data_IF_209400174472
#
_entry.id   IF_209400174472
#
_cell.length_a   1.000
_cell.length_b   1.000
_cell.length_c   1.000
_cell.angle_alpha   90.00
_cell.angle_beta   90.00
_cell.angle_gamma   90.00
#
_symmetry.space_group_name_H-M   'P 1'
#
loop_
_entity.id
_entity.type
_entity.pdbx_description
1 polymer ?
#
# COMPACT_ATOMS: atom_id res chain seq x y z
N UNK A 1 -24.28 -87.59 -29.91
CA UNK A 1 -24.62 -87.91 -28.88
C UNK A 1 -24.13 -87.45 -27.55
N UNK A 2 -24.89 -87.33 -26.54
CA UNK A 2 -24.78 -87.04 -25.80
C UNK A 2 -25.22 -84.82 -24.79
N UNK A 3 -26.00 -84.72 -24.91
CA UNK A 3 -26.23 -83.47 -24.54
C UNK A 3 -26.16 -83.61 -22.73
N UNK A 4 -25.13 -81.96 -22.26
CA UNK A 4 -25.40 -81.86 -21.11
C UNK A 4 -25.73 -80.31 -21.06
N UNK A 5 -26.98 -80.22 -20.32
CA UNK A 5 -27.69 -78.92 -19.98
C UNK A 5 -26.80 -79.02 -18.64
N UNK A 6 -25.92 -77.47 -19.09
CA UNK A 6 -25.31 -76.64 -17.87
C UNK A 6 -26.56 -75.73 -17.46
N UNK A 7 -27.01 -75.35 -16.12
CA UNK A 7 -28.00 -75.01 -15.34
C UNK A 7 -26.90 -73.87 -14.54
N UNK A 8 -27.36 -72.48 -14.98
CA UNK A 8 -27.11 -71.05 -14.69
C UNK A 8 -27.84 -71.06 -13.58
N UNK A 9 -27.18 -70.71 -11.92
CA UNK A 9 -27.18 -70.27 -11.05
C UNK A 9 -27.48 -68.42 -11.10
N UNK A 10 -28.37 -68.25 -11.48
CA UNK A 10 -28.49 -66.51 -11.20
C UNK A 10 -28.67 -66.04 -10.25
N UNK A 11 -27.37 -65.58 -9.15
CA UNK A 11 -27.52 -65.07 -7.85
C UNK A 11 -27.34 -63.85 -8.39
N UNK A 12 -28.72 -62.97 -8.06
CA UNK A 12 -29.47 -61.39 -7.89
C UNK A 12 -28.50 -61.14 -6.54
N UNK A 13 -27.99 -60.22 -6.29
CA UNK A 13 -26.85 -59.73 -5.39
C UNK A 13 -27.40 -58.20 -5.36
N UNK A 14 -28.50 -57.93 -4.20
CA UNK A 14 -29.17 -56.98 -4.27
C UNK A 14 -28.01 -56.21 -3.88
N UNK A 15 -27.29 -55.25 -4.24
CA UNK A 15 -26.72 -54.29 -3.96
C UNK A 15 -27.61 -52.98 -3.42
N UNK A 16 -27.60 -53.18 -1.82
CA UNK A 16 -28.14 -51.67 -1.13
C UNK A 16 -27.04 -50.77 -1.80
N UNK A 17 -27.60 -49.24 -2.59
CA UNK A 17 -27.02 -48.17 -2.31
C UNK A 17 -26.73 -47.49 -0.75
N UNK A 18 -25.51 -47.43 -0.34
CA UNK A 18 -25.05 -46.67 1.00
C UNK A 18 -25.32 -45.53 0.37
N UNK A 19 -26.12 -44.75 0.76
CA UNK A 19 -26.61 -43.68 0.30
C UNK A 19 -25.53 -42.30 1.62
N UNK A 20 -23.76 -42.59 1.53
CA UNK A 20 -23.14 -41.32 2.10
C UNK A 20 -23.74 -40.04 1.57
N UNK A 21 -24.65 -39.69 2.36
CA UNK A 21 -24.67 -38.25 2.35
C UNK A 21 -23.60 -37.25 2.44
N UNK A 22 -22.40 -37.00 1.75
CA UNK A 22 -21.84 -35.85 1.93
C UNK A 22 -22.69 -34.84 1.95
N UNK A 23 -23.42 -34.32 3.05
CA UNK A 23 -24.05 -32.75 3.08
C UNK A 23 -23.22 -31.97 2.02
N UNK A 24 -23.20 -31.41 0.71
CA UNK A 24 -22.03 -30.54 0.38
C UNK A 24 -23.25 -29.20 0.89
N UNK A 25 -22.20 -28.12 1.03
CA UNK A 25 -22.40 -26.90 1.93
C UNK A 25 -23.13 -26.47 0.66
N UNK A 26 -24.55 -26.12 1.10
CA UNK A 26 -25.00 -24.97 0.45
C UNK A 26 -24.48 -24.23 -0.89
N UNK A 27 -24.29 -23.98 -2.11
CA UNK A 27 -24.01 -23.10 -2.96
C UNK A 27 -24.20 -21.71 -2.63
N UNK A 28 -23.88 -20.60 -3.19
CA UNK A 28 -23.89 -19.08 -2.46
C UNK A 28 -25.37 -18.67 -3.19
N UNK A 29 -25.52 -19.35 -4.22
CA UNK A 29 -26.96 -18.88 -4.55
C UNK A 29 -28.23 -19.35 -4.24
N UNK A 30 -27.81 -20.17 -3.43
CA UNK A 30 -28.63 -21.65 -2.42
C UNK A 30 -29.21 -20.07 -1.35
N UNK A 31 -28.10 -20.18 -0.90
CA UNK A 31 -28.00 -19.52 0.50
C UNK A 31 -28.62 -18.09 0.74
N UNK A 32 -28.68 -16.92 -0.86
CA UNK A 32 -29.31 -16.41 -0.72
C UNK A 32 -31.00 -16.07 -1.01
N UNK A 33 -31.30 -17.10 -1.36
CA UNK A 33 -32.52 -17.49 -1.31
C UNK A 33 -33.46 -17.91 0.24
N UNK A 34 -32.46 -17.96 0.92
CA UNK A 34 -33.29 -18.80 2.72
C UNK A 34 -33.58 -17.73 2.75
N UNK A 35 -34.52 -17.57 3.65
CA UNK A 35 -35.17 -16.70 4.75
C UNK A 35 -33.94 -15.68 5.46
N UNK A 36 -34.58 -14.39 5.37
CA UNK A 36 -33.89 -13.50 6.72
C UNK A 36 -34.68 -13.21 7.85
N UNK A 37 -34.41 -14.24 9.01
CA UNK A 37 -35.24 -13.62 10.53
C UNK A 37 -34.17 -12.64 11.01
N UNK A 38 -34.25 -11.09 11.15
CA UNK A 38 -33.70 -9.67 11.41
C UNK A 38 -33.79 -9.70 13.26
N UNK A 39 -34.78 -10.20 13.76
CA UNK A 39 -34.75 -10.43 15.18
C UNK A 39 -33.41 -11.75 15.67
N UNK A 40 -33.73 -12.99 15.08
CA UNK A 40 -32.58 -13.88 15.10
C UNK A 40 -31.28 -13.64 14.90
N UNK A 41 -31.60 -12.48 13.80
CA UNK A 41 -29.85 -12.33 13.33
C UNK A 41 -29.62 -11.64 14.40
N UNK A 42 -30.02 -10.41 14.96
CA UNK A 42 -29.38 -9.55 16.16
C UNK A 42 -29.37 -10.47 17.53
N UNK A 43 -29.70 -11.18 17.40
CA UNK A 43 -29.59 -12.64 18.81
C UNK A 43 -28.34 -12.73 18.75
N UNK A 44 -28.25 -13.76 17.51
CA UNK A 44 -26.56 -14.14 17.27
C UNK A 44 -25.02 -12.96 17.31
N UNK A 45 -25.90 -11.93 16.27
CA UNK A 45 -24.73 -10.99 16.62
C UNK A 45 -24.58 -10.54 17.69
N UNK A 46 -25.38 -10.33 18.96
CA UNK A 46 -25.32 -10.32 20.06
C UNK A 46 -24.16 -11.16 20.57
N UNK A 47 -24.61 -12.22 20.05
CA UNK A 47 -23.44 -13.22 21.23
C UNK A 47 -22.48 -13.70 20.29
N UNK A 48 -22.08 -13.52 19.01
CA UNK A 48 -20.91 -14.13 18.47
C UNK A 48 -19.96 -12.76 17.19
N UNK A 49 -20.76 -11.55 17.19
CA UNK A 49 -20.67 -10.97 16.63
C UNK A 49 -19.50 -9.70 16.98
N UNK A 50 -20.73 -9.06 17.95
CA UNK A 50 -20.87 -7.63 18.57
C UNK A 50 -19.11 -7.28 19.11
N UNK A 51 -18.52 -8.20 19.51
CA UNK A 51 -17.39 -8.39 20.31
C UNK A 51 -16.66 -7.36 19.24
N UNK A 52 -16.85 -8.01 18.24
CA UNK A 52 -15.80 -7.36 16.90
C UNK A 52 -16.06 -5.92 16.31
N UNK A 53 -17.60 -6.49 15.62
CA UNK A 53 -18.67 -5.43 14.59
C UNK A 53 -19.16 -4.39 15.44
N UNK A 54 -19.08 -4.33 16.64
CA UNK A 54 -20.51 -3.43 17.52
C UNK A 54 -22.03 -3.99 16.88
N UNK A 55 -22.88 -3.53 18.03
CA UNK A 55 -24.35 -4.29 17.93
C UNK A 55 -24.70 -3.11 16.70
N UNK A 56 -24.45 -2.26 16.49
CA UNK A 56 -24.83 -0.85 15.28
C UNK A 56 -23.82 -1.29 14.04
N UNK A 57 -23.15 -2.51 13.89
CA UNK A 57 -22.26 -2.86 12.69
C UNK A 57 -20.92 -1.98 12.63
N UNK A 58 -20.43 -1.34 13.65
CA UNK A 58 -19.35 -0.36 13.39
C UNK A 58 -18.26 -1.62 13.77
N UNK A 59 -17.32 -1.25 13.30
CA UNK A 59 -15.73 -2.11 13.48
C UNK A 59 -15.01 -1.75 15.10
N UNK A 60 -15.46 -2.10 16.03
CA UNK A 60 -15.13 -1.81 17.67
C UNK A 60 -12.96 -1.53 17.31
N UNK A 61 -12.49 -1.82 16.82
CA UNK A 61 -10.96 -1.47 16.51
C UNK A 61 -10.72 -1.15 14.94
N UNK A 62 -9.89 -0.56 14.81
CA UNK A 62 -8.40 -0.37 13.59
C UNK A 62 -8.51 -1.58 12.86
N UNK A 63 -8.81 -2.04 11.49
CA UNK A 63 -8.88 -3.30 10.89
C UNK A 63 -9.81 -4.18 10.73
N UNK A 64 -11.04 -4.04 11.50
CA UNK A 64 -12.33 -4.31 12.07
C UNK A 64 -13.20 -4.03 11.10
N UNK A 65 -14.02 -4.50 9.66
CA UNK A 65 -14.47 -3.76 8.72
C UNK A 65 -16.02 -3.49 9.52
N UNK A 66 -16.67 -2.36 9.25
CA UNK A 66 -17.93 -1.95 8.96
C UNK A 66 -18.72 -3.11 8.36
N UNK A 67 -19.79 -3.23 9.14
CA UNK A 67 -20.58 -3.94 8.22
C UNK A 67 -22.29 -3.67 8.29
N UNK A 68 -22.91 -2.30 8.94
CA UNK A 68 -23.92 -1.73 8.86
C UNK A 68 -24.16 -1.33 7.24
N UNK A 69 -25.30 -1.12 7.03
CA UNK A 69 -25.84 -0.97 5.95
C UNK A 69 -25.01 -1.86 4.53
N UNK A 70 -24.23 -2.17 4.68
CA UNK A 70 -23.43 -3.36 3.64
C UNK A 70 -24.27 -4.12 2.60
N UNK A 71 -24.17 -4.52 1.48
CA UNK A 71 -25.19 -5.39 0.47
C UNK A 71 -25.08 -7.06 1.13
N UNK A 72 -26.26 -6.95 1.61
CA UNK A 72 -26.04 -8.57 2.27
C UNK A 72 -25.65 -10.02 1.35
N UNK A 73 -25.76 -10.00 0.18
CA UNK A 73 -25.62 -10.75 -0.67
C UNK A 73 -23.87 -10.76 -0.92
N UNK A 74 -23.13 -9.19 -0.60
CA UNK A 74 -21.84 -9.28 -0.71
C UNK A 74 -21.32 -9.62 0.93
N UNK A 75 -21.96 -9.56 2.14
CA UNK A 75 -21.32 -9.67 3.43
C UNK A 75 -21.47 -11.55 2.97
N UNK A 76 -22.65 -11.79 2.73
CA UNK A 76 -22.73 -13.25 2.46
C UNK A 76 -21.33 -13.83 2.30
N UNK A 77 -21.10 -13.97 0.67
CA UNK A 77 -19.80 -13.88 -0.10
C UNK A 77 -18.86 -14.16 0.83
N UNK A 78 -18.66 -13.12 1.17
CA UNK A 78 -17.56 -12.41 2.01
C UNK A 78 -17.20 -13.39 3.10
N UNK A 79 -18.47 -13.69 3.97
CA UNK A 79 -18.19 -14.48 5.05
C UNK A 79 -17.65 -16.33 4.43
N UNK A 80 -18.53 -16.87 2.83
CA UNK A 80 -17.79 -17.92 2.78
C UNK A 80 -16.73 -18.18 1.68
N UNK A 81 -15.77 -16.74 1.80
CA UNK A 81 -14.50 -17.03 0.82
C UNK A 81 -13.54 -16.92 2.30
N UNK A 82 -14.07 -16.45 3.64
CA UNK A 82 -13.25 -17.05 4.84
C UNK A 82 -12.98 -18.69 5.21
N UNK A 83 -14.34 -19.20 5.08
CA UNK A 83 -14.39 -20.32 5.12
C UNK A 83 -13.49 -21.14 3.96
N UNK A 84 -13.06 -20.95 2.45
CA UNK A 84 -12.30 -21.75 2.05
C UNK A 84 -10.65 -20.77 1.76
N UNK A 85 -10.15 -20.21 2.89
CA UNK A 85 -8.98 -19.46 3.27
C UNK A 85 -8.59 -18.92 1.97
N UNK A 86 -9.67 -18.40 0.97
CA UNK A 86 -8.87 -17.53 0.22
C UNK A 86 -8.86 -15.99 0.72
N UNK A 87 -8.59 -15.73 1.63
CA UNK A 87 -8.67 -14.41 2.42
C UNK A 87 -7.91 -14.41 3.20
N UNK A 88 -6.46 -13.82 3.13
CA UNK A 88 -5.27 -13.62 4.08
C UNK A 88 -5.59 -12.23 5.01
N UNK A 89 -4.76 -12.77 6.01
CA UNK A 89 -5.19 -11.66 7.39
C UNK A 89 -6.47 -11.82 8.35
N UNK A 90 -7.27 -13.16 7.57
CA UNK A 90 -8.59 -13.19 8.73
C UNK A 90 -8.23 -13.89 9.94
N UNK A 91 -8.58 -13.16 10.75
CA UNK A 91 -8.21 -13.93 12.52
C UNK A 91 -9.43 -15.36 12.33
N UNK A 92 -8.46 -16.48 12.86
CA UNK A 92 -9.11 -17.84 12.92
C UNK A 92 -9.89 -18.09 13.86
N UNK A 93 -10.74 -17.02 14.00
CA UNK A 93 -12.17 -16.81 15.21
C UNK A 93 -12.94 -16.57 13.74
N UNK A 94 -12.88 -15.73 13.26
CA UNK A 94 -14.24 -15.22 11.71
C UNK A 94 -14.50 -16.66 11.24
N UNK A 95 -13.86 -17.24 11.01
CA UNK A 95 -13.93 -18.59 10.38
C UNK A 95 -14.19 -19.18 11.40
N UNK A 96 -13.95 -19.50 12.22
CA UNK A 96 -14.50 -20.62 13.55
C UNK A 96 -16.34 -20.58 13.23
N UNK A 97 -16.30 -18.85 14.20
CA UNK A 97 -17.40 -18.75 13.92
C UNK A 97 -18.60 -19.08 12.78
N UNK A 98 -18.26 -18.65 11.67
CA UNK A 98 -18.54 -18.61 10.53
C UNK A 98 -19.39 -20.15 9.99
N UNK A 99 -17.95 -21.16 10.65
CA UNK A 99 -18.39 -22.43 10.04
C UNK A 99 -19.27 -23.01 11.39
N UNK A 100 -19.66 -22.62 12.70
CA UNK A 100 -20.77 -22.76 13.56
C UNK A 100 -21.45 -22.90 13.33
N UNK A 101 -22.12 -21.64 12.57
CA UNK A 101 -23.27 -21.30 12.40
C UNK A 101 -24.35 -22.05 11.03
N UNK A 102 -25.49 -21.97 11.08
CA UNK A 102 -26.23 -22.96 10.05
C UNK A 102 -26.40 -21.74 9.05
N UNK A 103 -26.31 -22.08 7.87
CA UNK A 103 -27.17 -21.06 6.51
C UNK A 103 -27.84 -20.73 6.98
N UNK A 104 -29.18 -21.03 7.44
CA UNK A 104 -29.70 -19.89 7.98
C UNK A 104 -29.73 -18.49 9.29
N UNK A 105 -28.94 -19.45 9.97
CA UNK A 105 -28.62 -18.32 10.99
C UNK A 105 -27.64 -17.57 10.36
N UNK A 106 -26.61 -17.58 9.95
CA UNK A 106 -25.16 -17.05 8.71
C UNK A 106 -26.15 -15.83 8.21
N UNK A 107 -27.05 -16.11 7.02
CA UNK A 107 -28.18 -15.53 6.58
C UNK A 107 -28.74 -14.51 7.70
N UNK A 108 -29.33 -15.08 8.41
CA UNK A 108 -30.10 -14.13 9.41
C UNK A 108 -28.84 -12.87 10.14
N UNK A 109 -27.86 -13.62 10.42
CA UNK A 109 -27.46 -12.33 11.08
C UNK A 109 -26.41 -11.77 10.12
N UNK A 110 -26.19 -11.50 8.63
CA UNK A 110 -25.50 -10.90 8.04
C UNK A 110 -26.90 -9.77 7.52
N UNK A 111 -28.17 -10.66 7.47
CA UNK A 111 -29.04 -9.34 7.20
C UNK A 111 -29.45 -8.92 7.99
N UNK A 112 -29.25 -8.96 9.21
CA UNK A 112 -29.42 -7.60 10.63
C UNK A 112 -28.58 -7.33 10.33
N UNK A 113 -27.00 -7.13 10.38
CA UNK A 113 -26.15 -6.56 9.89
C UNK A 113 -25.92 -4.92 8.68
N UNK A 114 -26.78 -5.76 7.77
CA UNK A 114 -26.99 -4.90 5.97
C UNK A 114 -28.49 -4.18 6.53
N UNK A 115 -29.02 -4.54 7.30
CA UNK A 115 -30.59 -3.86 7.57
C UNK A 115 -30.24 -2.86 8.36
N UNK A 116 -29.05 -2.22 9.04
CA UNK A 116 -28.37 -1.12 9.95
C UNK A 116 -28.50 -0.32 8.91
N UNK A 117 -29.10 1.33 9.69
CA UNK A 117 -28.74 2.47 8.82
C UNK A 117 -27.01 2.15 8.89
N UNK A 118 -27.08 2.99 7.87
CA UNK A 118 -25.70 4.20 7.18
C UNK A 118 -25.13 4.55 8.41
N UNK A 119 -23.59 4.10 8.87
CA UNK A 119 -22.90 4.80 9.80
C UNK A 119 -22.54 5.98 8.95
N UNK A 120 -22.67 7.23 9.73
CA UNK A 120 -22.31 8.34 9.89
C UNK A 120 -21.02 8.97 9.33
N UNK A 121 -20.19 9.98 9.07
CA UNK A 121 -19.46 10.46 9.30
C UNK A 121 -18.56 10.19 10.15
N UNK A 122 -17.00 9.24 10.07
CA UNK A 122 -16.33 9.33 11.47
C UNK A 122 -15.76 10.05 11.69
N UNK A 123 -15.96 10.99 11.58
CA UNK A 123 -14.78 12.02 12.20
C UNK A 123 -13.56 12.15 11.32
N UNK A 124 -13.31 11.44 10.50
CA UNK A 124 -11.45 12.00 9.31
C UNK A 124 -12.14 12.59 8.64
N UNK A 125 -11.37 13.91 8.59
CA UNK A 125 -11.47 15.62 7.86
C UNK A 125 -10.68 15.27 6.60
N UNK A 126 -11.39 15.52 5.73
CA UNK A 126 -11.44 15.67 4.62
C UNK A 126 -10.94 14.54 3.70
N UNK A 127 -12.21 14.03 2.50
CA UNK A 127 -11.97 13.52 1.64
C UNK A 127 -11.19 14.14 0.46
N UNK A 128 -10.62 15.31 0.33
CA UNK A 128 -9.44 15.82 -0.40
C UNK A 128 -7.62 15.56 -0.05
N UNK A 129 -7.71 14.15 -0.03
CA UNK A 129 -6.11 13.95 -0.27
C UNK A 129 -5.28 14.73 -1.12
N UNK A 130 -4.11 15.00 -0.69
CA UNK A 130 -3.15 15.39 -1.51
C UNK A 130 -1.70 15.08 -1.20
N UNK A 131 -1.24 14.80 -2.08
CA UNK A 131 0.15 14.07 -1.92
C UNK A 131 1.39 15.10 -1.23
N UNK A 132 1.01 16.34 -2.17
CA UNK A 132 1.86 17.32 -1.54
C UNK A 132 1.31 17.96 -0.37
N UNK A 133 -0.08 18.18 -0.36
CA UNK A 133 0.07 18.95 1.21
C UNK A 133 0.28 18.03 2.45
N UNK A 134 -0.14 16.51 1.96
CA UNK A 134 0.66 15.77 3.14
C UNK A 134 2.04 15.29 3.43
N UNK A 135 2.21 15.50 2.27
CA UNK A 135 4.23 15.31 2.37
C UNK A 135 4.25 16.94 2.79
N UNK A 136 4.01 17.70 2.92
CA UNK A 136 4.25 19.51 3.99
C UNK A 136 4.31 19.38 4.91
N UNK A 137 2.96 18.79 5.37
CA UNK A 137 2.50 18.59 6.95
C UNK A 137 3.86 17.38 7.58
N UNK A 138 4.12 16.63 6.59
CA UNK A 138 4.46 15.28 7.50
C UNK A 138 6.53 16.24 7.50
N UNK A 139 6.64 16.76 6.82
CA UNK A 139 7.83 17.27 6.52
C UNK A 139 8.47 18.28 7.31
N UNK A 140 7.95 18.62 7.90
CA UNK A 140 7.51 19.97 9.34
C UNK A 140 8.59 19.76 10.19
N UNK A 141 9.02 18.94 10.67
CA UNK A 141 10.08 18.09 11.71
C UNK A 141 11.65 18.21 10.55
N UNK A 142 11.50 17.80 9.00
CA UNK A 142 12.58 17.79 8.46
C UNK A 142 13.48 19.48 8.12
N UNK A 143 12.36 20.63 8.42
CA UNK A 143 12.57 21.34 7.54
C UNK A 143 13.66 22.02 9.12
N UNK A 144 13.71 21.64 10.00
CA UNK A 144 15.20 23.05 10.43
C UNK A 144 16.36 22.57 10.51
N UNK A 145 16.30 21.45 9.53
CA UNK A 145 17.69 20.99 8.62
C UNK A 145 17.83 20.98 7.02
N UNK A 146 16.86 20.38 6.45
CA UNK A 146 16.89 20.65 5.19
C UNK A 146 15.70 21.59 4.20
N UNK A 147 15.56 22.71 5.04
CA UNK A 147 14.74 23.87 4.84
C UNK A 147 13.16 23.55 4.80
N UNK A 148 12.28 24.38 4.37
CA UNK A 148 11.05 24.24 4.57
C UNK A 148 10.39 23.32 2.93
N UNK A 149 10.92 24.12 1.75
CA UNK A 149 11.16 23.55 0.66
C UNK A 149 12.02 22.43 0.35
N UNK A 150 13.34 22.12 1.10
CA UNK A 150 14.01 21.42 1.16
C UNK A 150 15.29 22.05 0.76
N UNK A 151 15.77 23.09 0.15
CA UNK A 151 16.49 24.15 -0.04
C UNK A 151 17.53 24.90 0.61
N UNK A 152 17.98 23.68 1.82
CA UNK A 152 18.31 24.52 2.56
C UNK A 152 20.17 24.37 1.88
N UNK A 153 21.12 25.43 2.90
CA UNK A 153 22.46 25.70 2.62
C UNK A 153 23.38 25.19 3.56
N UNK A 154 23.05 25.10 4.29
CA UNK A 154 24.20 24.73 5.89
C UNK A 154 24.73 23.60 5.37
N UNK A 155 25.94 23.60 5.56
CA UNK A 155 27.08 22.68 4.87
C UNK A 155 26.73 21.27 5.85
N UNK A 156 26.93 20.65 4.81
CA UNK A 156 26.98 19.19 5.07
C UNK A 156 25.89 18.50 5.23
N UNK A 157 24.53 19.32 4.70
CA UNK A 157 23.12 19.07 4.84
C UNK A 157 22.43 18.90 3.32
N UNK A 158 22.29 17.33 3.11
CA UNK A 158 21.88 17.43 1.55
C UNK A 158 20.37 18.22 1.47
N UNK A 159 20.40 19.30 0.27
CA UNK A 159 19.31 19.30 -0.47
C UNK A 159 18.23 18.75 -1.28
N UNK A 160 17.25 18.69 -0.82
CA UNK A 160 15.88 18.03 -1.38
C UNK A 160 15.14 17.70 -2.59
N UNK A 161 14.93 19.27 -2.69
CA UNK A 161 13.99 19.89 -3.60
C UNK A 161 14.57 19.27 -4.55
N UNK A 162 13.80 19.08 -5.60
CA UNK A 162 13.79 18.72 -7.06
C UNK A 162 14.56 17.07 -7.41
N UNK A 163 15.06 16.46 -6.22
CA UNK A 163 15.37 15.27 -5.84
C UNK A 163 14.37 14.40 -6.26
N UNK A 164 14.77 12.74 -7.34
CA UNK A 164 13.64 12.11 -7.10
C UNK A 164 13.47 11.31 -6.07
N UNK A 165 11.81 11.20 -6.24
CA UNK A 165 10.98 10.71 -4.62
C UNK A 165 11.69 9.74 -4.80
N UNK A 166 11.74 8.70 -5.70
CA UNK A 166 12.65 7.21 -5.29
C UNK A 166 13.29 7.06 -4.70
N UNK A 167 14.52 7.49 -5.16
CA UNK A 167 15.64 7.80 -3.94
C UNK A 167 15.27 8.43 -3.19
N UNK A 168 14.55 9.31 -2.73
CA UNK A 168 14.32 10.17 -1.73
C UNK A 168 13.93 9.05 -0.47
N UNK A 169 13.26 8.22 -0.99
CA UNK A 169 12.43 7.18 -0.05
C UNK A 169 13.55 5.89 0.42
N UNK A 170 14.32 5.36 -0.76
CA UNK A 170 15.26 4.78 -0.53
C UNK A 170 16.26 5.14 0.32
N UNK A 171 16.85 6.61 0.62
CA UNK A 171 17.76 6.79 1.32
C UNK A 171 17.20 7.15 2.59
N UNK A 172 15.45 7.41 3.31
CA UNK A 172 14.93 8.04 3.90
C UNK A 172 14.88 6.54 4.78
N UNK A 173 14.69 4.91 3.92
CA UNK A 173 14.58 3.91 4.36
C UNK A 173 15.82 3.05 5.24
N UNK A 174 16.79 3.34 4.22
CA UNK A 174 18.27 2.99 4.46
C UNK A 174 18.65 3.36 5.97
N UNK A 175 18.13 5.04 6.29
CA UNK A 175 18.25 5.39 7.48
C UNK A 175 17.50 5.04 8.89
N UNK A 176 16.22 4.91 8.40
CA UNK A 176 15.30 4.26 8.94
C UNK A 176 15.62 3.11 9.95
N UNK A 177 16.13 2.04 8.83
CA UNK A 177 16.55 0.22 9.11
C UNK A 177 17.85 0.65 9.41
N UNK A 178 18.65 2.04 9.82
CA UNK A 178 19.72 1.28 10.25
C UNK A 178 20.89 0.83 9.39
N UNK A 179 20.73 0.76 8.07
CA UNK A 179 22.21 0.51 6.75
C UNK A 179 22.52 1.70 6.04
N UNK A 180 22.38 2.86 6.65
CA UNK A 180 23.17 3.99 6.68
C UNK A 180 22.85 5.03 7.98
N UNK A 181 24.11 5.29 9.01
CA UNK A 181 24.24 5.20 10.51
C UNK A 181 24.42 7.07 10.52
N UNK A 182 22.98 7.74 10.66
CA UNK A 182 22.70 8.99 11.25
C UNK A 182 22.09 8.94 12.39
N UNK A 183 22.57 9.18 13.89
CA UNK A 183 21.26 9.36 14.72
C UNK A 183 20.60 10.47 14.57
N UNK A 184 20.15 11.91 13.99
CA UNK A 184 18.78 12.45 13.99
C UNK A 184 18.36 12.06 12.70
N UNK A 185 18.70 11.47 11.46
CA UNK A 185 17.77 10.70 10.63
C UNK A 185 16.97 9.52 11.18
N UNK A 186 17.54 8.90 11.68
CA UNK A 186 17.11 7.27 12.27
C UNK A 186 15.76 7.94 13.03
N UNK A 187 15.76 8.59 14.12
CA UNK A 187 14.76 9.41 15.20
C UNK A 187 14.10 9.76 14.70
N UNK A 188 13.63 10.64 13.44
CA UNK A 188 12.67 11.20 12.92
C UNK A 188 12.09 10.24 11.87
N UNK A 189 12.80 9.18 11.53
CA UNK A 189 12.06 8.38 10.30
C UNK A 189 12.03 7.48 11.10
N UNK A 190 11.80 6.72 12.47
CA UNK A 190 11.24 5.39 12.88
C UNK A 190 9.84 5.33 12.79
N UNK A 191 9.36 6.66 13.03
CA UNK A 191 7.40 6.43 13.24
C UNK A 191 6.96 6.48 12.25
N UNK A 192 7.61 7.05 10.77
CA UNK A 192 7.06 6.82 9.51
C UNK A 192 6.71 5.96 8.94
N UNK A 193 5.18 5.65 8.43
CA UNK A 193 5.03 4.89 7.33
C UNK A 193 5.69 4.96 6.24
N UNK A 194 5.49 3.63 5.14
CA UNK A 194 5.74 3.67 3.76
C UNK A 194 5.57 4.70 3.00
N UNK A 195 4.38 5.15 3.41
CA UNK A 195 3.24 6.04 2.78
C UNK A 195 3.37 7.58 3.15
N UNK A 196 4.09 7.79 4.12
CA UNK A 196 4.32 9.10 5.13
C UNK A 196 5.89 9.31 4.02
N UNK A 197 6.65 8.25 3.75
CA UNK A 197 7.94 8.27 3.51
C UNK A 197 7.58 9.12 1.61
N UNK A 198 6.77 8.53 1.26
CA UNK A 198 6.28 8.62 -0.12
C UNK A 198 5.73 10.09 0.00
N UNK A 199 4.80 10.10 0.47
CA UNK A 199 4.52 11.56 0.67
C UNK A 199 5.49 12.97 0.88
N UNK A 200 6.14 12.43 1.58
CA UNK A 200 7.39 13.74 1.93
C UNK A 200 8.50 13.56 0.37
N UNK A 201 8.81 12.76 0.18
CA UNK A 201 9.27 12.54 -0.96
C UNK A 201 8.71 13.04 -2.24
N UNK A 202 7.76 13.32 -2.72
CA UNK A 202 6.63 13.36 -3.27
C UNK A 202 6.78 15.23 -3.32
N UNK A 203 6.36 15.42 -1.91
CA UNK A 203 6.50 16.52 -1.84
C UNK A 203 7.91 17.34 -1.93
N UNK A 204 9.28 17.04 -1.87
CA UNK A 204 10.34 17.64 -1.91
C UNK A 204 10.92 17.21 -3.38
N UNK A 205 10.36 16.25 -3.99
CA UNK A 205 10.42 16.31 -5.68
C UNK A 205 9.88 17.33 -6.46
N UNK A 206 8.65 17.68 -6.46
CA UNK A 206 7.81 18.71 -6.74
C UNK A 206 8.50 20.20 -6.01
N UNK A 207 9.05 20.22 -5.10
CA UNK A 207 9.37 21.36 -5.01
C UNK A 207 10.67 22.17 -5.79
N UNK A 208 10.44 23.50 -6.32
CA UNK A 208 11.96 24.27 -7.24
C UNK A 208 13.30 23.63 -6.51
N UNK A 209 14.05 23.21 -7.27
CA UNK A 209 15.68 23.23 -6.55
C UNK A 209 16.18 24.45 -6.68
N UNK A 210 16.46 25.07 -5.99
CA UNK A 210 17.47 26.50 -6.22
C UNK A 210 18.50 26.07 -6.39
N UNK A 211 19.32 27.05 -7.58
CA UNK A 211 20.62 27.06 -7.95
C UNK A 211 21.56 28.21 -6.45
N UNK A 212 23.23 27.20 -6.35
CA UNK A 212 23.74 28.07 -5.43
C UNK A 212 25.11 28.55 -5.89
N UNK A 213 25.33 29.98 -6.30
CA UNK A 213 26.29 30.75 -6.87
C UNK A 213 27.46 30.33 -6.29
N UNK A 214 28.43 29.33 -7.41
CA UNK A 214 29.74 29.08 -6.56
C UNK A 214 30.89 30.28 -6.54
N UNK A 215 31.20 30.03 -5.26
CA UNK A 215 32.13 30.71 -4.97
C UNK A 215 34.05 30.38 -5.14
N UNK A 216 34.05 28.96 -5.51
CA UNK A 216 35.11 28.59 -6.11
C UNK A 216 35.75 29.34 -7.44
N UNK A 217 37.27 29.58 -7.86
CA UNK A 217 37.48 29.91 -8.40
C UNK A 217 37.31 29.88 -10.29
N UNK A 218 37.71 27.65 -9.90
CA UNK A 218 37.73 26.99 -10.50
C UNK A 218 36.54 25.67 -10.77
N UNK A 219 35.16 26.26 -10.59
CA UNK A 219 34.26 25.13 -10.57
C UNK A 219 34.38 23.88 -11.15
N UNK A 220 34.71 24.02 -12.84
CA UNK A 220 35.15 22.99 -13.73
C UNK A 220 36.71 21.83 -13.16
N UNK A 221 37.53 22.09 -12.38
CA UNK A 221 38.69 21.27 -12.12
C UNK A 221 38.41 19.72 -12.28
N UNK A 222 37.36 19.96 -11.33
CA UNK A 222 36.79 18.33 -11.20
C UNK A 222 36.33 17.79 -12.91
N UNK A 223 35.56 18.39 -13.39
CA UNK A 223 35.26 17.99 -14.57
C UNK A 223 35.90 16.31 -15.26
N UNK A 224 37.26 16.55 -15.39
CA UNK A 224 37.63 15.25 -15.71
C UNK A 224 38.17 14.26 -15.04
N UNK A 225 37.37 14.09 -13.90
CA UNK A 225 37.10 13.17 -12.84
C UNK A 225 35.68 12.17 -13.03
N UNK A 226 35.11 12.80 -13.68
CA UNK A 226 33.43 12.87 -13.44
C UNK A 226 33.26 11.77 -14.48
N UNK A 227 34.17 11.04 -15.61
CA UNK A 227 33.66 10.17 -16.61
C UNK A 227 32.81 8.97 -16.40
N UNK A 228 33.40 8.96 -14.91
CA UNK A 228 32.18 7.62 -14.68
C UNK A 228 30.98 7.96 -14.08
N UNK A 229 30.99 8.49 -13.29
CA UNK A 229 29.97 9.18 -12.44
C UNK A 229 28.77 9.27 -13.57
N UNK A 230 29.51 9.84 -14.22
CA UNK A 230 28.26 10.54 -16.20
C UNK A 230 27.32 9.16 -16.37
N UNK A 231 28.03 8.17 -16.10
CA UNK A 231 27.63 7.23 -16.38
C UNK A 231 25.80 6.60 -16.00
N UNK A 232 25.58 6.91 -14.75
CA UNK A 232 24.15 6.58 -13.63
C UNK A 232 24.37 8.11 -13.38
N UNK A 233 24.68 8.91 -13.06
CA UNK A 233 24.55 10.38 -12.39
C UNK A 233 24.07 11.61 -13.60
N UNK A 234 24.64 11.15 -14.85
CA UNK A 234 24.27 12.54 -16.04
C UNK A 234 25.85 12.98 -15.49
N UNK A 235 25.83 13.93 -17.27
CA UNK A 235 27.69 14.55 -17.30
C UNK A 235 27.71 15.82 -17.01
N UNK A 236 26.09 16.40 -15.95
CA UNK A 236 25.84 17.54 -15.15
C UNK A 236 25.70 17.31 -13.83
N UNK A 237 25.21 15.91 -13.31
CA UNK A 237 25.18 15.43 -12.19
C UNK A 237 23.20 15.61 -12.14
N UNK A 238 22.56 15.52 -13.54
CA UNK A 238 21.65 15.41 -13.53
C UNK A 238 21.15 13.83 -13.96
N UNK A 239 20.40 13.06 -13.15
CA UNK A 239 20.07 11.34 -13.52
C UNK A 239 19.11 11.31 -14.49
N UNK A 240 18.85 10.24 -15.70
CA UNK A 240 17.35 10.15 -15.67
C UNK A 240 17.00 9.12 -15.26
N UNK A 241 17.88 8.01 -14.43
CA UNK A 241 17.05 7.21 -13.45
C UNK A 241 16.89 7.27 -12.17
N UNK A 242 15.41 7.29 -11.72
CA UNK A 242 14.85 7.86 -10.87
C UNK A 242 15.45 6.72 -9.23
N UNK A 243 16.14 6.04 -9.41
CA UNK A 243 16.69 5.47 -8.63
C UNK A 243 17.91 5.85 -8.02
N UNK A 244 19.04 6.22 -9.00
CA UNK A 244 20.13 7.18 -8.71
C UNK A 244 19.73 8.83 -8.62
N UNK A 245 20.69 9.44 -7.74
CA UNK A 245 20.07 10.76 -6.63
C UNK A 245 20.66 11.84 -8.27
N UNK A 246 20.29 13.16 -8.35
CA UNK A 246 20.53 14.28 -8.49
C UNK A 246 22.26 14.77 -7.97
N UNK A 247 22.80 15.08 -8.17
CA UNK A 247 24.23 15.55 -7.95
C UNK A 247 24.31 16.92 -8.32
N UNK A 248 23.80 17.96 -8.70
CA UNK A 248 23.79 18.95 -9.59
C UNK A 248 23.35 19.70 -8.49
N UNK A 249 23.90 20.66 -8.28
CA UNK A 249 23.52 21.90 -7.35
C UNK A 249 23.58 21.60 -5.87
N UNK A 250 23.65 20.27 -5.62
CA UNK A 250 23.80 20.18 -4.09
C UNK A 250 25.43 20.44 -3.41
N UNK A 251 24.92 20.86 -1.88
CA UNK A 251 25.76 20.84 -1.04
C UNK A 251 27.03 19.89 -1.29
N UNK A 252 28.21 20.88 -1.42
CA UNK A 252 29.96 20.31 -1.68
C UNK A 252 30.28 19.38 -0.55
N UNK A 253 30.38 20.04 1.25
CA UNK A 253 30.81 19.37 2.03
C UNK A 253 29.63 18.07 1.93
N UNK A 254 28.46 18.22 1.76
CA UNK A 254 28.40 17.07 1.92
C UNK A 254 28.33 15.82 0.97
N UNK A 255 28.57 15.91 -0.59
CA UNK A 255 29.02 15.68 -1.81
C UNK A 255 30.49 14.73 -1.59
N UNK A 256 31.09 15.44 -0.87
CA UNK A 256 32.61 15.27 -0.48
C UNK A 256 32.56 14.58 0.53
N UNK A 257 32.01 14.33 1.77
CA UNK A 257 31.96 13.57 2.58
C UNK A 257 31.20 12.16 2.00
N UNK A 258 30.03 12.38 1.74
CA UNK A 258 29.21 11.08 0.85
C UNK A 258 30.23 10.13 -0.01
N UNK A 259 30.61 10.97 -0.84
CA UNK A 259 31.75 10.63 -1.54
C UNK A 259 32.99 9.77 -1.17
N UNK A 260 33.71 10.35 -0.27
CA UNK A 260 34.59 9.54 0.87
C UNK A 260 33.97 8.17 1.39
N UNK A 261 32.60 8.36 2.23
CA UNK A 261 32.07 7.14 3.09
C UNK A 261 31.79 6.24 2.19
N UNK A 262 31.71 6.79 0.60
CA UNK A 262 31.44 5.38 -0.21
C UNK A 262 32.62 4.51 -0.70
N UNK A 263 33.84 5.72 -0.76
CA UNK A 263 35.04 5.01 -1.16
C UNK A 263 35.23 4.11 0.41
N UNK A 264 35.35 4.49 1.28
CA UNK A 264 36.00 3.75 2.62
C UNK A 264 35.02 2.96 3.40
N UNK A 265 33.98 2.55 2.57
CA UNK A 265 32.91 1.31 2.33
C UNK A 265 32.40 1.33 3.90
N UNK A 266 32.08 2.92 4.21
CA UNK A 266 31.08 3.43 5.48
C UNK A 266 29.82 3.59 4.96
N UNK A 267 29.76 3.14 3.92
CA UNK A 267 28.72 3.32 3.10
C UNK A 267 28.70 2.23 1.88
N UNK A 268 27.42 1.20 1.94
CA UNK A 268 27.28 -0.01 1.36
C UNK A 268 26.47 0.56 -0.45
N UNK A 269 27.45 0.34 -1.44
CA UNK A 269 27.18 0.29 -2.69
C UNK A 269 27.86 -0.18 -3.39
N UNK A 270 28.16 -1.61 -3.89
CA UNK A 270 28.61 -2.07 -4.57
C UNK A 270 29.37 -1.30 -5.64
N UNK A 271 29.07 -0.76 -6.77
CA UNK A 271 29.25 -0.22 -7.98
C UNK A 271 29.85 1.46 -7.20
N UNK A 272 29.44 2.02 -6.80
CA UNK A 272 30.09 2.93 -5.67
C UNK A 272 31.42 2.70 -5.31
N UNK A 273 31.53 2.01 -4.77
CA UNK A 273 32.85 1.51 -3.99
C UNK A 273 33.92 1.01 -5.01
N UNK A 274 33.70 0.47 -6.44
CA UNK A 274 34.54 -0.25 -7.40
C UNK A 274 34.79 1.35 -7.98
N UNK A 275 34.23 2.28 -8.13
CA UNK A 275 34.24 3.51 -9.14
C UNK A 275 35.44 4.35 -8.41
N UNK A 276 35.07 4.40 -6.96
CA UNK A 276 36.08 5.34 -5.68
C UNK A 276 36.80 4.67 -5.12
N UNK A 277 37.42 3.73 -5.22
CA UNK A 277 38.40 2.75 -4.69
C UNK A 277 39.49 3.07 -4.72
N UNK A 278 40.02 4.30 -6.07
CA UNK A 278 41.29 4.36 -6.47
C UNK A 278 41.19 6.15 -6.08
N UNK A 279 39.83 6.80 -5.89
CA UNK A 279 40.09 8.31 -5.84
C UNK A 279 40.72 8.71 -4.69
N UNK A 280 41.87 9.97 -5.05
CA UNK A 280 42.13 10.68 -3.51
C UNK A 280 41.48 11.92 -2.96
N UNK A 281 41.82 12.18 -2.34
CA UNK A 281 40.89 12.99 -1.41
C UNK A 281 40.89 14.37 -2.27
N UNK A 282 41.81 15.10 -3.10
CA UNK A 282 41.74 15.76 -3.74
C UNK A 282 41.30 15.97 -5.15
N UNK A 283 40.96 15.09 -5.69
CA UNK A 283 39.97 14.42 -6.66
C UNK A 283 38.57 14.78 -6.19
N UNK A 284 38.26 13.58 -5.01
CA UNK A 284 37.00 13.85 -4.46
C UNK A 284 36.43 14.99 -4.68
N UNK A 285 37.23 15.92 -3.65
CA UNK A 285 36.82 17.50 -3.37
C UNK A 285 36.23 18.30 -4.80
N UNK A 286 37.01 18.13 -5.65
CA UNK A 286 36.98 18.45 -7.08
C UNK A 286 36.14 18.22 -7.62
N UNK A 287 35.71 16.62 -7.78
CA UNK A 287 34.27 16.32 -7.95
C UNK A 287 33.09 16.97 -7.18
N UNK A 288 33.32 16.76 -5.57
CA UNK A 288 32.19 17.86 -5.28
C UNK A 288 32.10 19.14 -5.61
N UNK A 289 33.05 19.60 -5.78
CA UNK A 289 32.81 21.57 -6.38
C UNK A 289 32.36 21.67 -7.56
N UNK A 290 32.55 20.57 -8.57
CA UNK A 290 31.93 20.66 -9.84
C UNK A 290 30.82 20.23 -9.73
N UNK A 291 29.96 19.55 -9.58
CA UNK A 291 28.80 19.00 -9.17
C UNK A 291 28.06 20.07 -8.25
N UNK A 292 28.55 20.55 -7.21
CA UNK A 292 28.32 21.47 -6.66
C UNK A 292 27.28 22.59 -7.48
N UNK A 293 28.90 23.41 -8.29
CA UNK A 293 28.57 24.43 -9.23
C UNK A 293 27.43 23.98 -10.42
N UNK A 294 27.31 23.03 -10.63
CA UNK A 294 26.00 22.42 -11.76
C UNK A 294 24.87 23.09 -11.29
N UNK A 295 23.81 23.64 -12.13
CA UNK A 295 22.85 24.12 -12.30
C UNK A 295 22.34 22.97 -11.99
N UNK A 296 21.24 22.63 -10.93
CA UNK A 296 20.08 21.69 -10.13
C UNK A 296 18.75 22.21 -10.99
N UNK A 297 18.76 20.43 -11.57
CA UNK A 297 17.38 20.59 -12.19
C UNK A 297 16.11 20.06 -11.74
N UNK A 298 14.98 19.99 -11.88
CA UNK A 298 14.40 19.33 -11.03
C UNK A 298 13.67 17.80 -11.82
N UNK A 299 13.07 16.77 -10.95
CA UNK A 299 12.71 15.48 -11.71
C UNK A 299 11.60 16.05 -12.79
N UNK A 300 11.96 14.54 -13.59
CA UNK A 300 10.90 15.05 -14.42
C UNK A 300 10.01 13.91 -13.43
N UNK A 301 9.39 13.95 -12.75
CA UNK A 301 8.49 13.19 -11.85
C UNK A 301 7.46 13.59 -11.70
N UNK A 302 6.21 12.57 -12.38
CA UNK A 302 5.16 12.92 -12.35
C UNK A 302 4.14 12.27 -11.41
N UNK A 303 3.14 13.60 -10.46
CA UNK A 303 3.06 12.49 -9.61
C UNK A 303 2.33 12.06 -10.08
N UNK A 304 1.53 10.68 -8.95
CA UNK A 304 0.11 9.76 -9.78
C UNK A 304 -1.08 10.72 -9.63
N UNK A 305 -1.71 10.11 -10.13
CA UNK A 305 -3.36 10.70 -10.53
C UNK A 305 -3.78 11.31 -9.01
N UNK A 306 -4.95 12.49 -9.29
CA UNK A 306 -5.70 12.78 -7.73
C UNK A 306 -6.35 11.95 -7.87
N UNK A 307 -6.28 11.79 -6.30
CA UNK A 307 -6.84 10.92 -5.02
C UNK A 307 -8.58 10.87 -6.23
N UNK A 308 -9.24 11.81 -5.86
CA UNK A 308 -10.54 12.14 -6.48
C UNK A 308 -11.28 11.44 -7.90
N UNK A 309 -9.71 12.28 -8.29
CA UNK A 309 -10.08 10.93 -10.04
C UNK A 309 -10.20 9.32 -10.05
N UNK A 310 -8.62 9.11 -9.55
CA UNK A 310 -8.55 7.66 -8.82
C UNK A 310 -10.43 7.33 -8.27
N UNK A 311 -10.31 7.27 -7.33
CA UNK A 311 -11.82 7.26 -6.83
C UNK A 311 -13.15 7.21 -7.56
N UNK A 312 -13.40 7.76 -8.40
CA UNK A 312 -14.39 8.02 -9.52
C UNK A 312 -14.07 6.77 -10.70
N UNK A 313 -12.77 6.19 -10.80
CA UNK A 313 -13.05 5.15 -11.54
C UNK A 313 -13.61 3.93 -10.48
N UNK A 314 -13.13 3.77 -8.97
CA UNK A 314 -13.82 3.05 -8.00
C UNK A 314 -15.02 2.94 -8.04
N UNK A 315 -15.50 4.12 -8.34
CA UNK A 315 -17.21 4.50 -7.85
C UNK A 315 -18.01 3.66 -9.19
N UNK A 316 -17.51 3.44 -10.72
CA UNK A 316 -17.74 2.80 -11.45
C UNK A 316 -18.61 1.77 -11.20
N UNK A 317 -17.44 0.79 -10.27
CA UNK A 317 -18.38 -0.36 -9.45
C UNK A 317 -18.61 -0.28 -7.91
N UNK A 318 -18.22 0.65 -7.25
CA UNK A 318 -18.27 0.35 -5.76
C UNK A 318 -19.33 1.75 -5.32
N UNK A 319 -19.57 2.33 -5.88
CA UNK A 319 -20.33 3.90 -5.32
C UNK A 319 -21.75 3.41 -4.72
N UNK A 320 -22.73 2.43 -5.28
CA UNK A 320 -23.60 2.01 -4.81
C UNK A 320 -23.24 0.34 -4.03
N UNK A 321 -22.83 -0.27 -4.88
CA UNK A 321 -22.29 -0.96 -4.22
C UNK A 321 -22.79 -2.32 -5.85
N UNK A 322 -22.63 -3.27 -6.04
CA UNK A 322 -23.73 -4.05 -7.30
C UNK A 322 -23.70 -5.55 -6.84
N UNK A 323 -25.70 -5.76 -6.77
CA UNK A 323 -25.99 -7.24 -6.12
C UNK A 323 -25.75 -8.33 -7.46
N UNK A 324 -25.34 -8.01 -8.33
CA UNK A 324 -25.42 -8.75 -9.72
C UNK A 324 -24.64 -9.72 -8.85
N UNK A 325 -25.13 -11.60 -9.01
CA UNK A 325 -24.37 -12.54 -8.45
C UNK A 325 -23.09 -12.38 -9.29
N UNK A 326 -22.64 -12.42 -10.85
CA UNK A 326 -21.61 -12.31 -11.22
C UNK A 326 -20.35 -11.19 -11.07
N UNK A 327 -21.19 -10.19 -10.72
CA UNK A 327 -20.02 -9.14 -9.94
C UNK A 327 -20.59 -8.26 -8.84
N UNK A 328 -20.67 -9.00 -7.71
CA UNK A 328 -21.00 -8.52 -6.43
C UNK A 328 -19.79 -7.57 -5.76
N UNK A 329 -20.13 -6.19 -5.51
CA UNK A 329 -19.12 -5.23 -5.28
C UNK A 329 -19.35 -4.54 -4.09
N UNK A 330 -18.56 -4.56 -3.10
CA UNK A 330 -18.95 -3.71 -1.76
C UNK A 330 -19.30 -2.26 -1.81
N UNK A 331 -20.10 -1.35 -0.77
CA UNK A 331 -19.92 -0.09 -0.66
C UNK A 331 -18.82 0.30 -0.27
N UNK A 332 -17.87 0.94 -0.44
CA UNK A 332 -16.87 1.71 0.05
C UNK A 332 -16.81 2.54 0.98
N UNK A 333 -18.12 4.09 0.81
CA UNK A 333 -18.19 4.92 1.91
C UNK A 333 -18.58 4.39 3.05
N UNK A 334 -17.84 5.11 4.24
CA UNK A 334 -18.16 4.72 5.39
C UNK A 334 -17.42 4.02 5.64
N UNK A 335 -16.43 2.95 5.02
CA UNK A 335 -15.87 1.72 5.62
C UNK A 335 -14.53 1.99 6.45
N UNK A 336 -13.87 1.19 7.52
CA UNK A 336 -13.17 1.52 8.27
C UNK A 336 -11.81 2.04 7.53
N UNK A 337 -10.43 2.67 8.09
CA UNK A 337 -9.51 3.25 6.71
C UNK A 337 -8.81 2.23 6.94
N UNK A 338 -8.36 1.76 8.00
CA UNK A 338 -7.78 0.57 8.20
C UNK A 338 -7.45 -0.29 7.46
N UNK A 339 -9.69 -0.67 7.40
CA UNK A 339 -9.42 -2.08 7.18
C UNK A 339 -9.53 -2.14 5.26
N UNK A 340 -9.57 -0.72 4.78
CA UNK A 340 -9.51 -0.43 3.63
C UNK A 340 -7.95 -0.48 2.92
N UNK A 341 -6.85 0.03 3.79
CA UNK A 341 -5.40 -0.02 3.24
C UNK A 341 -5.25 -1.29 3.64
N UNK A 342 -5.44 -2.40 4.56
CA UNK A 342 -4.83 -4.24 4.23
C UNK A 342 -5.60 -4.72 3.37
N UNK A 343 -6.83 -4.45 3.05
CA UNK A 343 -7.50 -4.71 1.73
C UNK A 343 -7.05 -4.85 0.47
N UNK A 344 -7.12 -3.21 0.15
CA UNK A 344 -6.00 -3.31 -0.85
C UNK A 344 -5.09 -3.61 -1.00
N UNK A 345 -4.67 -3.17 -0.31
CA UNK A 345 -2.60 -4.11 0.02
C UNK A 345 -2.71 -5.55 -0.13
N UNK A 346 -3.66 -6.46 0.99
CA UNK A 346 -4.07 -7.63 0.12
C UNK A 346 -4.45 -8.38 -0.98
N UNK A 347 -4.75 -7.14 -1.98
CA UNK A 347 -5.34 -7.51 -3.33
C UNK A 347 -4.15 -7.31 -4.09
N UNK A 348 -3.15 -6.18 -3.96
CA UNK A 348 -2.21 -6.02 -4.90
C UNK A 348 -1.32 -7.00 -4.98
N UNK A 349 -1.54 -7.27 -3.41
CA UNK A 349 0.17 -8.35 -3.36
C UNK A 349 -0.35 -9.89 -3.63
N UNK A 350 -1.35 -10.57 -3.73
CA UNK A 350 -1.81 -11.41 -4.38
C UNK A 350 -2.51 -12.40 -3.09
N UNK A 351 -2.91 -11.94 -1.92
CA UNK A 351 -2.97 -13.05 -0.55
C UNK A 351 -4.29 -12.69 -0.41
N UNK A 352 -5.20 -11.55 -1.59
CA UNK A 352 -6.98 -11.93 -1.50
C UNK A 352 -7.81 -12.37 -2.69
N UNK A 353 -8.15 -13.52 -2.73
CA UNK A 353 -8.75 -13.55 -4.04
C UNK A 353 -9.80 -12.60 -4.87
N UNK A 354 -9.55 -12.44 -5.72
CA UNK A 354 -10.16 -11.53 -6.62
C UNK A 354 -9.55 -10.89 -7.53
N UNK A 355 -9.24 -11.61 -9.10
CA UNK A 355 -8.87 -11.32 -10.21
C UNK A 355 -8.78 -9.82 -10.46
N UNK A 356 -10.21 -9.81 -10.46
CA UNK A 356 -10.42 -8.42 -11.37
C UNK A 356 -9.79 -6.85 -10.17
N UNK A 357 -9.64 -7.11 -8.47
CA UNK A 357 -9.39 -6.60 -7.73
C UNK A 357 -7.76 -6.34 -7.81
N UNK A 358 -7.15 -7.63 -8.10
CA UNK A 358 -5.79 -8.14 -8.01
C UNK A 358 -5.40 -6.97 -9.15
N UNK A 359 -5.78 -6.91 -10.59
CA UNK A 359 -5.72 -5.98 -11.57
C UNK A 359 -5.94 -4.89 -11.48
N UNK A 360 -6.73 -4.11 -10.71
CA UNK A 360 -7.21 -3.11 -10.50
C UNK A 360 -5.74 -2.20 -8.94
N UNK A 361 -5.74 -3.38 -8.46
CA UNK A 361 -4.51 -2.75 -7.53
C UNK A 361 -3.17 -3.07 -7.74
N UNK A 362 -2.76 -4.22 -8.30
CA UNK A 362 -1.30 -3.83 -9.02
C UNK A 362 -1.18 -2.70 -9.53
N UNK A 363 -1.94 -2.28 -10.34
CA UNK A 363 -0.93 -0.67 -10.30
C UNK A 363 -1.14 0.67 -9.44
N UNK A 364 -1.72 0.34 -8.29
CA UNK A 364 -1.73 0.97 -7.24
C UNK A 364 -0.04 0.78 -6.48
N UNK A 365 1.18 1.29 -6.99
CA UNK A 365 2.44 0.86 -6.90
C UNK A 365 2.70 2.00 -5.21
N UNK A 366 2.38 3.05 -5.31
CA UNK A 366 2.66 3.43 -4.07
C UNK A 366 1.63 3.25 -2.87
N UNK A 367 2.10 3.01 -1.24
CA UNK A 367 1.52 2.77 -0.34
C UNK A 367 0.51 4.53 -0.04
N UNK A 368 0.87 5.16 -0.91
CA UNK A 368 0.38 6.58 -0.57
C UNK A 368 -0.55 6.87 -1.00
N UNK A 369 -0.64 5.66 -2.41
CA UNK A 369 -1.75 5.65 -3.14
C UNK A 369 -3.17 5.00 -2.68
N UNK A 370 -2.90 4.13 -2.08
CA UNK A 370 -3.39 2.92 -1.21
C UNK A 370 -4.01 3.97 -0.12
N UNK A 371 -3.40 4.50 0.86
CA UNK A 371 -3.59 5.53 1.93
C UNK A 371 -4.78 7.02 1.45
N UNK A 372 -4.17 7.21 0.51
CA UNK A 372 -5.23 8.43 -0.19
C UNK A 372 -6.82 7.38 -0.60
N UNK A 373 -6.89 6.73 -0.80
CA UNK A 373 -8.06 6.19 -1.50
C UNK A 373 -9.15 5.95 -0.04
N UNK A 374 -8.28 5.04 0.86
CA UNK A 374 -8.54 4.88 2.15
C UNK A 374 -9.30 5.74 2.89
N UNK A 375 -7.99 6.97 3.32
CA UNK A 375 -9.04 7.83 3.51
C UNK A 375 -9.99 8.98 2.96
N UNK A 376 -9.76 8.70 1.15
CA UNK A 376 -11.40 9.23 1.03
C UNK A 376 -12.40 8.78 1.28
N UNK A 377 -12.46 7.47 1.03
CA UNK A 377 -13.87 6.57 1.30
C UNK A 377 -14.06 6.59 2.75
N UNK A 378 -13.03 6.34 3.92
CA UNK A 378 -13.29 6.36 5.15
C UNK A 378 -14.10 7.63 5.80
N UNK A 379 -13.75 8.48 4.92
CA UNK A 379 -14.10 10.20 5.38
C UNK A 379 -15.48 10.70 4.72
N UNK A 380 -15.79 9.62 3.51
CA UNK A 380 -17.13 10.07 3.19
C UNK A 380 -18.50 9.47 3.90
N UNK A 381 -19.41 9.70 4.87
CA UNK A 381 -20.47 9.11 4.70
C UNK A 381 -21.30 7.96 4.14
N UNK A 382 -21.39 6.58 4.64
CA UNK A 382 -22.51 6.12 3.71
C UNK A 382 -23.53 6.19 3.78
N UNK A 383 -23.69 5.87 2.77
CA UNK A 383 -25.38 6.07 1.85
C UNK A 383 -26.07 4.80 2.33
#
# INVERSE_FOLDING_TARGET
MGDVMNKYFVVISLLLPLLSGCSEKPQSGELQKLPVDINAGKAIAQKNCSGCHGMDGRGVQDNIPNLAAQIDTYLLKAAQTYDHGKRAGSSGDVMKIAKDLSPIQLRSVLGYYASLPPLGNLGNKSANYSYFDRGEALSKPCAACHGADGNQTSAGVPRLAGQHPQYIVKAAKAYRDGTRTMPAMHEKLTALSQADLENIAIYFALNKPKAVASKVANPYAGKQFTNQCAKCHGSMGSSEDASVPNLAGQDVNYLNTKIKSYRDKMRDHGEMHKILSELKDNEIEKIAIFFAAEQPTQTNFIPPEPITALAQKCDLCHNIGNTNPAMLTPKLKGQNHTYLINAMTAYRDGDRGSSAMHKISSGLYLDATIEGIATHYSAEAAN
#
